data_IF_330410060126
#
_entry.id   IF_330410060126
#
_cell.length_a   1.000
_cell.length_b   1.000
_cell.length_c   1.000
_cell.angle_alpha   90.00
_cell.angle_beta   90.00
_cell.angle_gamma   90.00
#
_symmetry.space_group_name_H-M   'P 1'
#
loop_
_entity.id
_entity.type
_entity.pdbx_description
1 polymer ?
#
# COMPACT_ATOMS: atom_id res chain seq x y z
N UNK A 1 13.37 -10.24 -0.95
CA UNK A 1 12.19 -9.55 -0.58
C UNK A 1 11.77 -9.90 1.00
N UNK A 2 11.36 -8.87 1.54
CA UNK A 2 11.06 -8.91 2.91
C UNK A 2 9.48 -8.27 2.84
N UNK A 3 8.99 -8.55 3.81
CA UNK A 3 7.28 -8.05 4.19
C UNK A 3 7.22 -8.42 5.30
N UNK A 4 7.06 -6.77 5.73
CA UNK A 4 6.32 -6.35 7.10
C UNK A 4 4.86 -6.45 7.60
N UNK A 5 4.06 -6.51 8.22
CA UNK A 5 2.67 -6.59 8.21
C UNK A 5 2.86 -5.51 9.08
N UNK A 6 1.97 -4.67 8.67
CA UNK A 6 2.15 -2.42 8.77
C UNK A 6 0.98 -2.05 10.08
N UNK A 7 0.43 -3.20 10.15
CA UNK A 7 -1.27 -2.89 10.76
C UNK A 7 -1.15 -4.02 12.03
N UNK A 8 0.13 -4.98 12.17
CA UNK A 8 -0.17 -6.20 13.51
C UNK A 8 -0.14 -5.72 14.84
N UNK A 9 0.32 -4.30 14.89
CA UNK A 9 -0.62 -4.10 16.55
C UNK A 9 -1.17 -3.17 16.75
N UNK A 10 -2.31 -3.33 15.54
CA UNK A 10 -3.39 -2.36 15.52
C UNK A 10 -4.77 -2.85 17.00
N UNK A 11 -4.98 -2.11 17.71
CA UNK A 11 -6.04 -2.30 18.45
C UNK A 11 -7.63 -1.67 17.68
N UNK A 12 -7.47 -1.46 16.88
CA UNK A 12 -8.91 -1.63 16.56
C UNK A 12 -8.97 -1.71 14.54
N UNK A 13 -10.51 -1.78 14.09
CA UNK A 13 -10.49 -2.86 12.90
C UNK A 13 -10.11 -1.99 11.77
N UNK A 14 -9.48 -3.01 11.22
CA UNK A 14 -8.64 -2.51 9.99
C UNK A 14 -8.34 -3.69 8.91
N UNK A 15 -8.21 -3.77 7.84
CA UNK A 15 -7.23 -4.46 7.01
C UNK A 15 -5.71 -4.68 7.48
N UNK A 16 -5.31 -6.16 7.27
CA UNK A 16 -4.02 -6.49 7.39
C UNK A 16 -3.04 -6.07 6.09
N UNK A 17 -2.25 -4.93 6.28
CA UNK A 17 -1.73 -3.97 5.14
C UNK A 17 -0.22 -4.72 5.51
N UNK A 18 0.64 -4.72 4.31
CA UNK A 18 2.06 -5.43 4.05
C UNK A 18 2.94 -4.03 3.32
N UNK A 19 4.12 -3.88 4.11
CA UNK A 19 4.95 -3.05 3.34
C UNK A 19 6.20 -4.52 2.98
N UNK A 20 6.40 -4.08 1.65
CA UNK A 20 7.09 -4.88 0.85
C UNK A 20 8.41 -4.23 -0.16
N UNK A 21 9.46 -4.60 0.87
CA UNK A 21 10.98 -4.29 0.59
C UNK A 21 11.64 -5.26 -0.77
N UNK A 22 12.09 -4.25 -1.48
CA UNK A 22 12.76 -4.75 -2.20
C UNK A 22 13.63 -4.12 -3.57
N UNK A 23 13.81 -4.36 -4.85
CA UNK A 23 14.13 -3.22 -5.74
C UNK A 23 12.28 -2.62 -6.02
N UNK A 24 11.23 -2.98 -5.59
CA UNK A 24 10.68 -2.10 -5.35
C UNK A 24 9.80 -1.89 -4.33
N UNK A 25 9.89 -0.53 -3.84
CA UNK A 25 9.11 -0.83 -2.18
C UNK A 25 7.88 -0.68 -2.44
N UNK A 26 6.99 -1.18 -1.86
CA UNK A 26 5.26 -1.21 -1.97
C UNK A 26 4.52 -1.45 -1.24
N UNK A 27 3.79 -0.36 -0.51
CA UNK A 27 2.87 -0.54 0.37
C UNK A 27 1.27 -1.11 -0.14
N UNK A 28 0.81 -2.90 0.09
CA UNK A 28 -0.46 -3.29 -0.13
C UNK A 28 -1.17 -2.94 1.12
N UNK A 29 -2.21 -2.27 0.38
CA UNK A 29 -3.62 -1.33 1.17
C UNK A 29 -2.77 -0.91 2.52
N UNK A 30 -3.46 0.52 2.99
CA UNK A 30 -3.29 1.26 3.67
C UNK A 30 -3.93 1.47 5.28
N UNK A 31 -4.71 0.42 4.99
CA UNK A 31 -5.28 0.14 6.58
C UNK A 31 -6.29 1.82 6.99
N UNK A 32 -6.95 1.78 7.92
CA UNK A 32 -7.37 2.50 8.86
C UNK A 32 -7.11 2.68 10.49
N UNK A 33 -5.75 2.31 10.85
CA UNK A 33 -5.01 2.12 11.66
C UNK A 33 -4.13 3.81 11.85
N UNK A 34 -4.38 4.73 12.34
CA UNK A 34 -3.52 6.02 12.23
C UNK A 34 -2.45 5.95 12.90
N UNK A 35 -1.74 7.06 11.95
CA UNK A 35 0.17 6.28 11.78
C UNK A 35 0.40 5.71 11.15
N UNK A 36 -0.55 4.96 10.17
CA UNK A 36 0.39 3.77 9.08
C UNK A 36 1.51 4.60 8.24
N UNK A 37 1.59 5.56 7.92
CA UNK A 37 2.79 6.44 7.23
C UNK A 37 3.94 6.03 8.45
N UNK A 38 3.57 6.32 9.65
CA UNK A 38 4.91 6.53 10.60
C UNK A 38 5.51 4.89 10.44
N UNK A 39 4.35 4.30 10.94
CA UNK A 39 4.87 2.78 10.60
C UNK A 39 5.58 2.42 9.84
N UNK A 40 5.63 2.79 8.15
CA UNK A 40 6.10 2.29 6.91
C UNK A 40 7.51 3.15 6.98
N UNK A 41 7.54 4.62 7.69
CA UNK A 41 8.34 5.07 8.05
C UNK A 41 9.60 4.61 8.89
N UNK A 42 9.24 3.74 9.15
CA UNK A 42 10.10 3.46 10.08
C UNK A 42 11.51 2.28 10.08
N UNK A 43 10.96 1.65 8.28
CA UNK A 43 11.29 0.86 8.02
C UNK A 43 11.72 1.09 6.57
N UNK A 44 11.09 2.97 5.79
CA UNK A 44 11.95 3.21 4.55
C UNK A 44 12.16 4.64 4.34
N UNK A 45 12.67 5.03 4.10
CA UNK A 45 12.55 6.90 3.72
C UNK A 45 11.88 6.99 2.11
N UNK A 46 11.64 5.86 1.63
CA UNK A 46 10.73 5.90 0.06
C UNK A 46 9.66 4.89 -0.22
N UNK A 47 8.79 5.38 -1.11
CA UNK A 47 7.99 4.19 -1.22
C UNK A 47 7.09 4.41 -2.45
N UNK A 48 7.60 3.17 -4.00
CA UNK A 48 7.03 3.52 -4.89
C UNK A 48 6.24 3.20 -5.47
N UNK A 49 5.45 2.90 -4.85
CA UNK A 49 3.84 2.07 -5.14
C UNK A 49 3.08 2.33 -4.11
N UNK A 50 1.86 2.08 -3.85
CA UNK A 50 0.27 1.30 -3.20
C UNK A 50 -0.13 0.65 -4.20
N UNK A 51 -0.41 -0.47 -3.74
CA UNK A 51 -1.32 -1.16 -4.22
C UNK A 51 -2.46 -1.60 -3.68
N UNK A 52 -3.71 -1.15 -4.04
CA UNK A 52 -5.34 -1.54 -3.63
C UNK A 52 -6.00 -2.27 -3.99
N UNK A 53 -5.92 -3.29 -2.91
CA UNK A 53 -7.01 -4.56 -3.58
C UNK A 53 -8.11 -4.17 -3.90
N UNK A 54 -8.88 -3.57 -2.63
CA UNK A 54 -10.19 -2.97 -3.33
C UNK A 54 -10.43 -1.65 -2.10
N UNK A 55 -11.76 -0.83 -2.42
CA UNK A 55 -12.19 0.42 -2.12
C UNK A 55 -12.76 0.35 -0.89
N UNK A 56 -13.09 -0.53 0.33
CA UNK A 56 -13.68 -0.93 1.11
C UNK A 56 -12.42 0.20 2.30
N UNK A 57 -13.22 1.32 3.21
CA UNK A 57 -12.46 1.92 3.96
C UNK A 57 -11.24 1.49 4.87
N UNK A 58 -11.75 0.16 5.69
CA UNK A 58 -10.50 -0.66 6.20
C UNK A 58 -9.49 -1.20 5.27
N UNK A 59 -9.36 -0.95 4.20
CA UNK A 59 -8.28 -1.45 3.04
C UNK A 59 -7.71 0.53 2.51
N UNK A 60 -8.07 1.29 2.41
CA UNK A 60 -7.88 2.69 1.80
C UNK A 60 -7.91 4.01 2.98
N UNK A 61 -8.36 3.37 3.76
CA UNK A 61 -8.83 4.67 5.68
C UNK A 61 -7.31 5.77 5.05
N UNK A 62 -6.27 5.37 5.52
CA UNK A 62 -4.95 6.08 6.15
C UNK A 62 -4.35 6.08 4.07
N UNK A 63 -4.81 5.59 3.43
CA UNK A 63 -4.37 6.12 2.21
C UNK A 63 -3.52 7.65 1.94
N UNK A 64 -4.80 8.83 2.05
CA UNK A 64 -4.25 9.63 1.99
C UNK A 64 -2.52 10.25 2.65
N UNK A 65 -2.63 9.92 3.88
CA UNK A 65 -1.69 9.81 4.68
C UNK A 65 -0.27 9.85 4.19
N UNK A 66 -0.33 8.26 3.66
CA UNK A 66 0.75 7.65 3.36
C UNK A 66 1.27 8.33 1.47
N UNK A 67 -0.12 8.76 0.72
CA UNK A 67 0.16 9.51 -0.17
C UNK A 67 1.16 11.07 0.04
N UNK A 68 0.43 11.64 0.86
CA UNK A 68 0.86 12.63 1.38
C UNK A 68 2.46 12.73 1.97
N UNK A 69 2.58 11.58 2.69
CA UNK A 69 3.97 11.51 3.41
C UNK A 69 5.21 11.29 1.89
N UNK A 70 4.73 10.51 1.00
CA UNK A 70 5.43 9.95 0.33
C UNK A 70 5.62 9.67 -1.07
N UNK A 71 4.56 10.41 -1.29
CA UNK A 71 4.01 10.84 -2.84
C UNK A 71 4.39 9.38 -4.03
N UNK A 72 3.68 8.38 -3.28
CA UNK A 72 3.64 6.79 -3.75
C UNK A 72 3.33 6.83 -5.28
N UNK A 73 3.29 6.31 -6.47
CA UNK A 73 2.07 5.96 -7.28
C UNK A 73 1.14 5.00 -6.91
N UNK A 74 -0.57 5.31 -7.26
CA UNK A 74 -1.22 4.11 -6.39
C UNK A 74 -1.98 3.48 -7.60
N UNK A 75 -1.92 2.15 -7.47
CA UNK A 75 -2.65 1.32 -8.55
C UNK A 75 -3.87 0.74 -7.49
N UNK A 76 -4.65 0.68 -8.65
CA UNK A 76 -6.22 0.17 -8.21
C UNK A 76 -7.02 0.11 -9.46
N UNK A 77 -7.81 -0.92 -8.75
CA UNK A 77 -8.97 -1.77 -9.88
C UNK A 77 -9.98 -0.52 -10.22
N UNK A 78 -10.48 -0.56 -9.39
CA UNK A 78 -11.47 0.59 -9.09
C UNK A 78 -11.09 2.16 -9.35
N UNK A 79 -11.73 3.06 -9.93
CA UNK A 79 -11.85 4.29 -9.63
C UNK A 79 -11.83 4.80 -7.99
N UNK A 80 -10.65 5.48 -7.69
CA UNK A 80 -10.58 7.13 -6.71
C UNK A 80 -9.85 8.03 -6.53
N UNK A 81 -10.04 8.97 -6.19
CA UNK A 81 -9.61 10.28 -6.32
C UNK A 81 -7.86 10.32 -6.19
N UNK A 82 -7.43 9.35 -5.41
CA UNK A 82 -5.87 9.21 -5.50
C UNK A 82 -5.34 8.63 -6.42
N UNK A 83 -6.06 7.57 -7.71
CA UNK A 83 -5.22 6.24 -8.59
C UNK A 83 -4.72 7.17 -9.29
N UNK A 84 -3.34 6.68 -9.36
CA UNK A 84 -2.48 7.01 -10.42
C UNK A 84 -2.55 6.21 -11.96
N UNK A 85 -2.28 5.17 -11.41
CA UNK A 85 -2.96 4.13 -12.52
C UNK A 85 -3.88 2.85 -12.23
N UNK A 86 -4.52 2.86 -13.63
CA UNK A 86 -5.54 2.00 -13.63
C UNK A 86 -5.06 -0.10 -13.54
N UNK A 87 -5.35 -1.06 -12.63
CA UNK A 87 -5.19 -2.27 -12.91
C UNK A 87 -6.39 -3.27 -13.57
N UNK A 88 -5.93 -3.98 -14.11
CA UNK A 88 -6.83 -4.90 -14.51
C UNK A 88 -6.33 -6.11 -14.55
N UNK A 89 -7.50 -6.91 -14.76
CA UNK A 89 -7.37 -8.98 -15.18
C UNK A 89 -5.75 -8.88 -16.22
N UNK A 90 -4.91 -9.61 -15.37
CA UNK A 90 -3.82 -10.32 -16.86
C UNK A 90 -2.58 -8.97 -16.45
N UNK A 91 -2.80 -7.69 -15.84
CA UNK A 91 -1.84 -6.70 -15.52
C UNK A 91 -0.85 -7.90 -14.62
N UNK A 92 0.31 -7.08 -14.77
CA UNK A 92 1.25 -7.11 -13.68
C UNK A 92 2.34 -6.18 -13.02
N UNK A 93 2.10 -6.53 -11.17
CA UNK A 93 2.54 -5.81 -10.65
C UNK A 93 4.02 -5.85 -9.76
N UNK A 94 5.00 -5.29 -10.21
CA UNK A 94 6.00 -5.14 -9.48
C UNK A 94 6.15 -5.15 -8.10
N UNK A 95 6.78 -6.23 -7.23
CA UNK A 95 6.43 -5.98 -5.89
C UNK A 95 8.14 -6.28 -5.30
N UNK A 96 8.15 -5.61 -4.40
CA UNK A 96 10.14 -6.18 -3.68
C UNK A 96 10.70 -6.45 -4.65
N UNK A 97 11.22 -7.48 -5.02
CA UNK A 97 11.97 -8.37 -5.94
C UNK A 97 11.51 -9.20 -7.04
N UNK A 98 9.85 -9.46 -7.24
CA UNK A 98 9.32 -10.18 -7.91
C UNK A 98 8.08 -9.43 -8.63
N UNK A 99 7.35 -10.06 -9.87
CA UNK A 99 6.52 -9.94 -10.40
C UNK A 99 5.40 -10.44 -10.19
N UNK A 100 4.13 -9.78 -10.26
CA UNK A 100 2.77 -10.78 -9.84
C UNK A 100 1.78 -10.32 -11.04
N UNK A 101 0.45 -11.32 -11.54
CA UNK A 101 -0.16 -11.09 -12.04
C UNK A 101 -1.48 -10.54 -10.98
N UNK A 102 -2.08 -9.63 -11.50
CA UNK A 102 -3.60 -9.47 -11.32
C UNK A 102 -4.60 -10.10 -11.59
#
# INVERSE_FOLDING_TARGET
>A
MEVIPVTADAETFTCNAYLVLGERTVLVDAGTMSGVEDVVAEHTDDLDAVVVTHQHSDHVGELGAVVERFDPDVYAYADHPLRTHELGDGDHVEMGDESFEV
#
